data_IF_385590903058
#
_entry.id   IF_385590903058
#
_cell.length_a   1.000
_cell.length_b   1.000
_cell.length_c   1.000
_cell.angle_alpha   90.00
_cell.angle_beta   90.00
_cell.angle_gamma   90.00
#
_symmetry.space_group_name_H-M   'P 1'
#
loop_
_entity.id
_entity.type
_entity.pdbx_description
1 polymer ?
#
# COMPACT_ATOMS: atom_id res chain seq x y z
N UNK A 1 -8.75 -9.83 -44.73
CA UNK A 1 -9.28 -8.86 -44.04
C UNK A 1 -8.83 -8.00 -43.04
N UNK A 2 -9.37 -6.86 -43.59
CA UNK A 2 -8.77 -5.44 -42.79
C UNK A 2 -9.09 -4.97 -42.18
N UNK A 3 -8.51 -4.40 -41.36
CA UNK A 3 -8.35 -3.77 -40.14
C UNK A 3 -8.66 -2.25 -40.20
N UNK A 4 -9.76 -1.92 -40.46
CA UNK A 4 -9.94 -0.08 -40.46
C UNK A 4 -10.39 0.31 -39.44
N UNK A 5 -10.79 1.43 -39.06
CA UNK A 5 -11.61 2.42 -38.61
C UNK A 5 -12.41 2.19 -37.41
N UNK A 6 -11.31 2.49 -36.00
CA UNK A 6 -12.27 3.33 -34.91
C UNK A 6 -11.93 4.98 -34.51
N UNK A 7 -12.65 5.74 -35.23
CA UNK A 7 -12.26 6.90 -34.79
C UNK A 7 -13.05 7.27 -33.90
N UNK A 8 -12.03 7.15 -32.47
CA UNK A 8 -12.57 8.14 -31.20
C UNK A 8 -12.28 9.36 -31.29
N UNK A 9 -13.58 10.09 -31.45
CA UNK A 9 -13.81 11.46 -31.12
C UNK A 9 -13.23 12.10 -29.97
N UNK A 10 -12.62 12.35 -29.78
CA UNK A 10 -12.02 12.70 -28.54
C UNK A 10 -12.75 14.25 -27.85
N UNK A 11 -14.00 14.32 -26.91
CA UNK A 11 -13.93 16.07 -26.57
C UNK A 11 -13.32 15.97 -25.34
N UNK A 12 -12.22 16.82 -25.40
CA UNK A 12 -11.89 17.75 -24.02
C UNK A 12 -12.93 18.38 -23.41
N UNK A 13 -13.10 17.77 -22.34
CA UNK A 13 -13.82 18.27 -21.30
C UNK A 13 -12.98 19.71 -21.36
N UNK A 14 -14.22 20.50 -21.22
CA UNK A 14 -13.93 22.11 -20.41
C UNK A 14 -13.90 22.39 -18.98
N UNK A 15 -13.21 22.87 -18.26
CA UNK A 15 -13.37 22.50 -16.86
C UNK A 15 -14.33 23.98 -17.12
N UNK A 16 -15.27 23.70 -16.40
CA UNK A 16 -16.79 25.04 -15.62
C UNK A 16 -15.32 26.18 -15.02
N UNK A 17 -15.77 27.04 -15.64
CA UNK A 17 -15.69 28.20 -14.84
C UNK A 17 -16.42 28.68 -14.14
N UNK A 18 -16.47 28.41 -12.88
CA UNK A 18 -17.09 29.51 -12.09
C UNK A 18 -16.63 28.99 -10.62
N UNK A 19 -15.59 29.29 -9.62
CA UNK A 19 -15.34 29.36 -8.35
C UNK A 19 -14.28 30.03 -8.44
N UNK A 20 -14.95 30.86 -7.05
CA UNK A 20 -14.13 32.27 -6.73
C UNK A 20 -13.04 31.68 -5.57
N UNK A 21 -11.83 31.98 -6.12
CA UNK A 21 -10.80 31.80 -5.34
C UNK A 21 -11.29 33.20 -4.08
N UNK A 22 -11.42 32.88 -2.92
CA UNK A 22 -11.22 33.52 -1.84
C UNK A 22 -9.35 33.36 -1.57
N UNK A 23 -9.11 34.50 -1.79
CA UNK A 23 -7.43 34.90 -1.28
C UNK A 23 -7.76 34.43 -0.24
N UNK A 24 -7.39 33.64 0.86
CA UNK A 24 -6.52 33.42 1.97
C UNK A 24 -5.40 33.94 1.96
N UNK A 25 -5.12 35.31 1.65
CA UNK A 25 -4.01 35.77 2.70
C UNK A 25 -3.76 35.45 4.14
N UNK A 26 -2.41 35.75 4.64
CA UNK A 26 -2.49 35.60 6.13
C UNK A 26 -2.32 34.70 7.01
N UNK A 27 -0.87 34.00 7.09
CA UNK A 27 -0.12 34.65 8.73
C UNK A 27 0.69 33.54 8.36
N UNK A 28 2.21 34.21 7.80
CA UNK A 28 3.45 33.75 8.17
C UNK A 28 3.48 34.58 9.70
N UNK A 29 3.33 33.66 10.69
CA UNK A 29 3.69 34.00 11.88
C UNK A 29 5.65 33.65 11.63
N UNK A 30 6.27 34.93 11.43
CA UNK A 30 7.72 34.91 12.38
C UNK A 30 7.75 34.87 13.31
N UNK A 31 8.83 33.58 13.47
CA UNK A 31 9.02 33.09 14.65
C UNK A 31 10.26 33.83 15.07
N UNK A 32 10.46 35.07 15.93
CA UNK A 32 11.13 35.85 16.13
C UNK A 32 12.52 34.74 17.01
N UNK A 33 13.39 35.11 16.54
CA UNK A 33 14.96 34.77 17.38
C UNK A 33 14.81 35.19 18.58
N UNK A 34 14.64 34.58 19.69
CA UNK A 34 15.59 34.88 20.94
C UNK A 34 17.07 34.54 21.28
N UNK A 35 17.71 35.73 20.66
CA UNK A 35 19.23 35.38 21.50
C UNK A 35 19.21 35.61 22.90
N UNK A 36 19.30 34.82 24.02
CA UNK A 36 19.77 34.89 25.08
C UNK A 36 21.41 34.35 25.49
N UNK A 37 21.79 35.31 25.22
CA UNK A 37 23.08 36.12 25.91
C UNK A 37 23.03 35.80 27.69
N UNK A 38 23.56 34.30 28.06
CA UNK A 38 24.48 34.24 29.41
C UNK A 38 25.78 33.66 29.26
N UNK A 39 26.37 34.95 30.08
CA UNK A 39 28.18 34.99 30.01
C UNK A 39 28.56 33.90 30.38
N UNK A 40 29.95 33.92 29.83
CA UNK A 40 30.93 33.68 30.63
C UNK A 40 31.33 33.07 32.51
N UNK A 41 31.02 32.04 32.49
CA UNK A 41 31.81 31.83 34.10
C UNK A 41 32.62 30.22 33.73
N UNK A 42 33.80 30.72 33.74
CA UNK A 42 34.90 29.98 34.55
C UNK A 42 35.53 28.60 34.01
N UNK A 43 37.28 28.00 33.65
CA UNK A 43 38.09 27.68 33.17
C UNK A 43 37.88 26.90 34.80
N UNK A 44 37.51 25.54 35.08
CA UNK A 44 38.33 23.99 35.32
C UNK A 44 38.57 23.47 35.03
N UNK A 45 40.33 22.84 34.48
CA UNK A 45 40.47 21.74 34.36
C UNK A 45 41.38 21.63 35.07
N UNK A 46 42.15 19.70 35.27
CA UNK A 46 41.80 18.49 35.62
C UNK A 46 41.69 17.70 36.77
N UNK A 47 40.71 16.98 37.49
CA UNK A 47 40.98 16.14 38.37
C UNK A 47 41.12 14.57 37.55
N UNK A 48 41.45 13.72 37.60
CA UNK A 48 41.47 11.95 37.10
C UNK A 48 40.33 11.13 37.42
N UNK A 49 39.06 11.05 37.16
CA UNK A 49 38.05 10.26 37.64
C UNK A 49 38.18 9.18 37.26
N UNK A 50 38.19 7.89 37.88
CA UNK A 50 38.06 6.38 37.42
C UNK A 50 39.22 5.60 36.13
N UNK A 51 39.40 4.89 36.73
CA UNK A 51 39.71 3.48 36.23
C UNK A 51 38.52 2.89 35.85
N UNK A 52 39.38 2.91 34.35
CA UNK A 52 38.11 1.77 33.84
C UNK A 52 38.09 0.23 34.36
N UNK A 53 37.62 -0.08 35.15
CA UNK A 53 37.10 -1.23 35.63
C UNK A 53 36.40 -2.36 34.50
N UNK A 54 37.66 -3.09 34.28
CA UNK A 54 37.72 -4.03 33.14
C UNK A 54 36.94 -4.92 33.87
N UNK A 55 35.89 -5.67 32.90
CA UNK A 55 34.93 -6.65 33.49
C UNK A 55 35.74 -8.17 32.95
N UNK A 56 36.28 -8.60 33.91
CA UNK A 56 36.65 -9.85 33.90
C UNK A 56 35.59 -11.29 33.81
N UNK A 57 34.98 -11.04 32.69
CA UNK A 57 34.60 -12.24 32.91
C UNK A 57 35.06 -13.03 31.70
N UNK A 58 34.93 -14.26 31.41
CA UNK A 58 35.00 -15.15 30.38
C UNK A 58 34.52 -14.35 29.09
N UNK A 59 34.91 -13.32 28.45
CA UNK A 59 34.07 -13.21 27.21
C UNK A 59 34.75 -14.26 26.18
N UNK A 60 33.47 -15.49 25.55
CA UNK A 60 34.00 -15.64 24.15
C UNK A 60 33.96 -14.52 23.02
N UNK A 61 35.63 -14.59 23.18
CA UNK A 61 36.67 -13.33 22.23
C UNK A 61 35.82 -13.73 20.67
N UNK A 62 35.11 -13.52 20.43
CA UNK A 62 34.40 -13.86 18.84
C UNK A 62 35.93 -13.89 17.73
N UNK A 63 36.28 -14.28 16.94
CA UNK A 63 37.35 -14.03 16.47
C UNK A 63 37.73 -13.22 16.09
N UNK A 64 37.10 -12.25 15.16
CA UNK A 64 37.21 -10.72 14.65
C UNK A 64 36.29 -9.72 15.64
N UNK A 65 37.37 -8.96 15.77
CA UNK A 65 36.39 -7.54 16.87
C UNK A 65 37.34 -6.46 16.53
N UNK A 66 36.18 -5.60 16.50
CA UNK A 66 36.91 -4.28 16.16
C UNK A 66 35.83 -2.90 16.79
N UNK A 67 36.61 -1.73 17.00
CA UNK A 67 35.92 -0.31 17.16
C UNK A 67 35.48 0.27 15.87
N UNK A 68 34.65 0.19 15.72
CA UNK A 68 33.66 0.96 14.22
C UNK A 68 32.65 2.34 14.84
N UNK A 69 33.43 3.33 14.12
CA UNK A 69 32.78 4.72 14.32
C UNK A 69 31.66 4.75 12.83
N UNK A 70 30.28 4.89 13.00
CA UNK A 70 29.70 4.90 11.55
C UNK A 70 29.48 6.83 11.14
N UNK A 71 29.88 6.70 10.20
CA UNK A 71 29.88 8.19 9.53
C UNK A 71 28.93 7.89 8.65
N UNK A 72 27.65 8.78 8.29
CA UNK A 72 27.22 8.82 7.19
C UNK A 72 27.50 9.99 6.08
N UNK A 73 27.71 9.48 4.78
CA UNK A 73 27.58 10.07 3.91
C UNK A 73 26.81 10.09 2.55
N UNK A 74 26.61 11.82 2.12
CA UNK A 74 25.23 11.99 1.48
C UNK A 74 25.80 11.36 -0.08
N UNK A 75 27.10 11.57 -0.70
CA UNK A 75 27.45 11.54 -1.40
C UNK A 75 29.03 11.39 -1.19
N UNK A 76 30.10 10.50 -2.32
CA UNK A 76 31.09 9.80 -1.91
C UNK A 76 32.21 10.85 -1.59
N UNK A 77 32.51 12.23 -2.44
CA UNK A 77 33.53 13.13 -2.17
C UNK A 77 32.75 14.21 -1.36
N UNK A 78 32.04 13.53 0.09
CA UNK A 78 32.20 14.72 0.83
C UNK A 78 33.13 14.43 2.21
N UNK A 79 33.77 15.40 2.23
CA UNK A 79 35.05 15.82 3.02
C UNK A 79 34.54 15.81 4.57
N UNK A 80 33.24 16.11 5.32
CA UNK A 80 33.21 16.21 6.24
C UNK A 80 31.49 15.28 6.62
N UNK A 81 31.87 14.06 6.70
CA UNK A 81 30.67 13.56 6.86
C UNK A 81 29.91 13.21 8.38
N UNK A 82 28.69 13.25 8.98
CA UNK A 82 27.92 13.31 10.04
C UNK A 82 28.75 11.77 10.90
N UNK A 83 29.24 12.07 12.32
CA UNK A 83 29.28 10.55 12.80
C UNK A 83 27.64 10.46 13.73
N UNK A 84 27.45 9.14 13.15
CA UNK A 84 26.21 9.03 13.78
C UNK A 84 26.18 7.71 15.10
N UNK A 85 27.34 6.98 15.11
CA UNK A 85 27.52 6.15 16.37
C UNK A 85 28.59 5.46 16.19
N UNK A 86 28.89 4.97 17.65
CA UNK A 86 29.99 4.23 17.67
C UNK A 86 29.85 2.97 18.11
N UNK A 87 30.03 1.59 17.37
CA UNK A 87 29.88 0.29 18.36
C UNK A 87 31.07 -0.63 17.54
N UNK A 88 31.01 -1.60 18.87
CA UNK A 88 32.02 -2.53 18.71
C UNK A 88 31.70 -3.95 17.96
N UNK A 89 32.12 -3.78 16.60
CA UNK A 89 31.62 -5.03 15.76
C UNK A 89 32.49 -6.29 16.08
N UNK A 90 31.85 -7.58 16.01
CA UNK A 90 32.29 -8.85 16.35
C UNK A 90 31.62 -9.81 15.97
N UNK A 91 32.50 -10.68 15.13
CA UNK A 91 31.97 -12.18 14.19
C UNK A 91 32.80 -12.84 14.55
N UNK A 92 32.63 -14.10 14.33
CA UNK A 92 33.50 -14.96 13.90
C UNK A 92 33.88 -16.01 12.60
N UNK A 93 32.47 -15.37 11.55
CA UNK A 93 33.21 -15.57 10.15
C UNK A 93 32.82 -13.84 9.75
N UNK A 94 33.33 -13.69 8.34
CA UNK A 94 33.22 -12.67 7.44
C UNK A 94 31.60 -12.49 7.26
N UNK A 95 30.74 -13.03 7.14
CA UNK A 95 29.63 -12.99 6.98
C UNK A 95 28.74 -12.09 8.18
N UNK A 96 29.44 -13.27 9.40
CA UNK A 96 28.52 -12.33 10.66
C UNK A 96 29.22 -11.10 11.09
N UNK A 97 30.36 -10.69 11.17
CA UNK A 97 30.76 -9.32 10.80
C UNK A 97 29.95 -8.13 10.11
N UNK A 98 29.78 -9.11 8.72
CA UNK A 98 29.22 -7.75 7.39
C UNK A 98 27.97 -7.93 8.08
N UNK A 99 26.68 -8.63 8.39
CA UNK A 99 25.70 -8.71 9.13
C UNK A 99 25.90 -7.61 10.22
N UNK A 100 26.57 -7.59 11.01
CA UNK A 100 26.78 -7.15 12.60
C UNK A 100 27.07 -4.94 12.10
N UNK A 101 27.89 -4.75 10.82
CA UNK A 101 28.01 -4.15 10.39
C UNK A 101 26.58 -3.41 9.78
N UNK A 102 25.72 -4.17 8.63
CA UNK A 102 24.60 -3.94 8.09
C UNK A 102 23.25 -3.55 8.79
N UNK A 103 23.15 -4.37 10.70
CA UNK A 103 22.33 -4.27 11.39
C UNK A 103 22.58 -2.80 11.88
N UNK A 104 23.76 -2.62 12.17
CA UNK A 104 24.26 -1.44 12.72
C UNK A 104 23.76 -0.37 11.43
N UNK A 105 24.34 -0.15 10.57
CA UNK A 105 24.01 0.53 9.86
C UNK A 105 23.01 0.86 8.44
N UNK A 106 22.18 -0.12 8.47
CA UNK A 106 20.71 0.19 7.67
C UNK A 106 19.75 1.40 7.85
N UNK A 107 19.93 1.65 8.61
CA UNK A 107 18.83 3.03 9.67
C UNK A 107 19.51 4.13 8.85
N UNK A 108 20.78 4.33 8.83
CA UNK A 108 21.41 5.12 7.58
C UNK A 108 21.17 5.31 6.37
N UNK A 109 20.77 4.16 5.82
CA UNK A 109 20.36 4.08 4.43
C UNK A 109 18.97 4.09 3.92
N UNK A 110 18.59 4.72 2.80
CA UNK A 110 17.93 5.52 2.01
C UNK A 110 17.85 4.38 0.86
N UNK A 111 16.98 4.43 0.02
CA UNK A 111 16.25 4.11 -1.08
C UNK A 111 17.66 4.13 -2.46
N UNK A 112 18.03 3.09 -3.24
CA UNK A 112 19.31 2.91 -3.89
C UNK A 112 18.77 3.57 -5.23
N UNK A 113 19.99 4.87 -5.10
CA UNK A 113 19.79 5.56 -6.81
C UNK A 113 21.10 4.83 -7.45
N UNK A 114 20.42 4.95 -8.84
CA UNK A 114 21.99 4.89 -10.21
C UNK A 114 21.74 5.62 -11.06
N UNK A 115 22.85 5.88 -11.39
CA UNK A 115 22.87 7.48 -12.46
C UNK A 115 23.32 6.45 -13.75
N UNK A 116 22.45 6.29 -14.82
CA UNK A 116 22.54 6.12 -16.37
C UNK A 116 22.61 7.33 -16.87
N UNK A 117 23.47 7.46 -17.88
CA UNK A 117 23.70 9.20 -18.40
C UNK A 117 23.75 10.31 -17.23
N UNK A 118 24.33 10.56 -16.53
CA UNK A 118 23.80 11.26 -15.62
C UNK A 118 22.73 11.57 -14.89
N UNK A 119 21.51 10.91 -15.26
CA UNK A 119 20.16 11.03 -14.82
C UNK A 119 19.95 9.91 -13.76
N UNK A 120 19.49 10.41 -12.56
CA UNK A 120 19.26 9.33 -11.34
C UNK A 120 17.97 8.50 -11.85
N UNK A 121 17.99 7.52 -11.52
CA UNK A 121 16.96 6.46 -11.44
C UNK A 121 16.96 5.80 -10.13
N UNK A 122 15.82 5.41 -9.72
CA UNK A 122 15.72 4.83 -8.43
C UNK A 122 15.60 3.26 -8.51
N UNK A 123 16.09 2.55 -7.88
CA UNK A 123 15.63 1.39 -7.78
C UNK A 123 15.05 0.86 -7.70
N UNK A 124 14.22 -0.42 -8.30
CA UNK A 124 13.15 -1.05 -8.04
C UNK A 124 12.73 -1.13 -6.78
N UNK A 125 13.65 -2.27 -5.75
CA UNK A 125 13.45 -2.17 -4.70
C UNK A 125 12.78 -1.09 -3.61
N UNK A 126 12.34 -0.47 -2.50
CA UNK A 126 11.74 0.55 -2.18
C UNK A 126 12.93 0.72 -0.91
N UNK A 127 13.17 -0.80 -0.36
CA UNK A 127 14.51 -0.31 1.00
C UNK A 127 15.13 -1.28 0.67
N UNK A 128 16.45 -1.15 0.74
CA UNK A 128 17.45 -2.04 0.40
C UNK A 128 17.98 -3.30 1.39
N UNK A 129 18.28 -4.05 0.68
CA UNK A 129 18.45 -5.58 1.25
C UNK A 129 19.89 -5.49 1.66
N UNK A 130 19.67 -6.69 2.97
CA UNK A 130 21.55 -6.99 3.38
C UNK A 130 22.69 -7.38 1.87
N UNK A 131 22.16 -8.09 0.71
CA UNK A 131 23.01 -8.27 -0.25
C UNK A 131 22.86 -7.02 -0.88
N UNK A 132 22.48 -5.71 -0.30
CA UNK A 132 22.81 -4.76 -1.05
C UNK A 132 24.16 -3.67 -0.35
N UNK A 133 24.43 -4.50 0.51
CA UNK A 133 25.68 -4.13 1.45
C UNK A 133 26.66 -3.13 1.10
N UNK A 134 27.36 -4.14 0.12
CA UNK A 134 28.43 -3.35 -0.72
C UNK A 134 28.04 -2.31 -1.78
N UNK A 135 26.82 -1.96 -1.77
CA UNK A 135 26.57 -0.73 -2.65
C UNK A 135 26.49 0.62 -1.85
N UNK A 136 26.66 0.40 -0.46
CA UNK A 136 26.86 1.32 0.90
C UNK A 136 27.15 1.82 1.29
N UNK A 137 28.57 0.99 1.47
CA UNK A 137 29.20 0.48 2.64
C UNK A 137 30.43 0.58 2.05
N UNK A 138 31.38 1.49 2.92
CA UNK A 138 32.70 1.78 2.99
C UNK A 138 33.63 1.68 4.25
N UNK A 139 34.89 1.00 3.98
CA UNK A 139 35.55 0.70 5.73
C UNK A 139 36.40 1.39 5.73
N UNK A 140 36.95 2.51 6.53
CA UNK A 140 38.43 3.06 6.27
C UNK A 140 39.16 2.11 7.56
N UNK A 141 40.14 2.13 7.12
CA UNK A 141 41.51 1.45 8.15
C UNK A 141 41.93 3.02 8.47
N UNK A 142 41.70 3.46 9.85
CA UNK A 142 42.56 4.87 9.80
C UNK A 142 44.39 4.91 10.55
N UNK A 143 44.21 3.88 10.36
CA UNK A 143 45.98 3.50 10.57
C UNK A 143 46.40 3.43 9.32
N UNK A 144 46.09 2.81 8.76
CA UNK A 144 46.64 2.64 6.86
C UNK A 144 46.24 3.51 6.12
N UNK A 145 45.67 4.63 6.45
CA UNK A 145 44.24 5.60 5.47
C UNK A 145 43.83 4.65 4.50
N UNK A 146 43.56 3.36 4.17
CA UNK A 146 42.93 2.67 3.15
C UNK A 146 41.52 2.83 3.47
N UNK A 147 40.65 2.53 2.53
CA UNK A 147 39.22 2.26 1.93
C UNK A 147 39.37 1.08 1.20
N UNK A 148 38.11 0.31 1.88
CA UNK A 148 38.30 -1.34 1.92
C UNK A 148 36.99 -1.22 1.33
N UNK A 149 35.87 -2.14 -0.14
CA UNK A 149 34.61 -2.50 -0.51
C UNK A 149 34.67 -3.87 0.76
N UNK A 150 33.42 -4.04 0.55
CA UNK A 150 32.57 -5.20 1.48
C UNK A 150 33.21 -6.71 1.21
N UNK A 151 33.23 -6.40 -0.08
CA UNK A 151 33.73 -7.19 -1.25
C UNK A 151 34.87 -7.66 -0.95
N UNK A 152 35.85 -6.67 -0.71
CA UNK A 152 37.02 -6.74 -0.46
C UNK A 152 37.51 -7.28 1.17
N UNK A 153 36.84 -7.40 1.60
CA UNK A 153 36.70 -8.15 3.22
C UNK A 153 37.67 -9.48 3.19
N UNK A 154 38.69 -9.96 3.78
CA UNK A 154 39.45 -11.12 4.33
C UNK A 154 39.49 -11.23 5.25
N UNK A 155 39.60 -12.74 5.77
CA UNK A 155 39.89 -12.81 7.41
C UNK A 155 41.56 -12.42 7.64
N UNK A 156 42.11 -12.74 7.15
CA UNK A 156 43.71 -12.12 7.56
C UNK A 156 43.07 -10.15 7.88
N UNK A 157 42.23 -9.81 6.98
CA UNK A 157 42.10 -8.00 7.58
C UNK A 157 41.65 -7.55 8.57
N UNK A 158 40.67 -8.25 8.89
CA UNK A 158 39.60 -8.18 10.03
C UNK A 158 40.66 -8.84 10.97
N UNK A 159 41.24 -9.89 11.01
CA UNK A 159 42.86 -10.16 12.25
C UNK A 159 43.73 -9.44 12.51
N UNK A 160 43.92 -7.95 11.43
CA UNK A 160 44.40 -6.94 11.68
C UNK A 160 44.01 -6.24 12.15
N UNK A 161 42.66 -5.65 11.91
CA UNK A 161 41.89 -5.04 12.83
C UNK A 161 41.49 -5.39 13.83
N UNK A 162 41.93 -6.21 14.61
CA UNK A 162 41.62 -6.94 16.15
C UNK A 162 41.55 -5.61 16.94
N UNK A 163 40.93 -5.04 17.76
CA UNK A 163 41.24 -3.57 18.83
C UNK A 163 41.46 -2.44 17.87
N UNK A 164 41.36 -2.38 16.53
CA UNK A 164 41.69 -1.01 16.07
C UNK A 164 40.37 -0.53 15.64
N UNK A 165 40.63 0.76 15.67
CA UNK A 165 39.56 1.87 15.21
C UNK A 165 39.18 2.14 13.45
N UNK A 166 38.20 1.50 13.15
CA UNK A 166 37.46 1.40 11.49
C UNK A 166 36.39 2.66 11.53
N UNK A 167 36.78 3.62 10.69
CA UNK A 167 35.35 4.26 10.36
C UNK A 167 35.04 4.01 9.14
N UNK A 168 33.67 3.68 9.44
CA UNK A 168 32.39 3.70 8.68
C UNK A 168 31.84 4.17 7.94
N UNK A 169 31.79 4.01 6.64
CA UNK A 169 31.28 4.72 5.82
C UNK A 169 30.31 4.20 4.77
N UNK A 170 28.78 4.98 5.69
CA UNK A 170 27.35 4.57 4.95
C UNK A 170 26.83 5.45 4.05
N UNK A 171 26.58 5.35 3.03
CA UNK A 171 25.71 6.12 1.63
C UNK A 171 24.42 6.00 2.10
N UNK A 172 24.13 6.97 2.22
CA UNK A 172 22.57 6.98 1.94
C UNK A 172 21.42 6.94 0.89
N UNK A 173 22.40 6.96 -0.32
CA UNK A 173 21.19 6.41 -1.35
C UNK A 173 22.43 5.31 -1.93
N UNK A 174 23.52 5.87 -2.15
CA UNK A 174 24.28 4.84 -3.09
C UNK A 174 26.24 5.32 -2.68
N UNK A 175 27.07 4.23 -3.36
CA UNK A 175 27.80 4.31 -3.76
C UNK A 175 28.19 5.31 -5.18
N UNK A 176 27.26 5.31 -5.53
CA UNK A 176 26.83 5.74 -7.46
C UNK A 176 26.59 7.20 -6.89
N UNK A 177 26.22 7.86 -6.05
CA UNK A 177 26.19 8.61 -5.76
C UNK A 177 27.42 10.04 -5.48
N UNK A 178 28.09 10.44 -6.43
CA UNK A 178 29.75 10.91 -6.46
C UNK A 178 29.93 12.35 -5.95
N UNK A 179 29.03 13.14 -6.16
CA UNK A 179 29.24 14.34 -5.65
C UNK A 179 27.84 15.48 -5.26
N UNK A 180 28.26 16.65 -4.97
CA UNK A 180 26.82 16.96 -4.60
C UNK A 180 25.77 17.52 -5.59
N UNK A 181 26.04 17.88 -6.86
CA UNK A 181 25.32 18.15 -7.78
C UNK A 181 24.44 16.51 -8.33
N UNK A 182 24.92 15.90 -8.09
CA UNK A 182 24.29 14.39 -8.13
C UNK A 182 23.37 14.14 -7.10
N UNK A 183 23.73 14.80 -5.52
CA UNK A 183 23.02 14.47 -4.65
C UNK A 183 21.73 15.37 -4.84
N UNK A 184 21.73 16.77 -5.14
CA UNK A 184 20.49 17.74 -5.80
C UNK A 184 19.88 17.15 -6.59
N UNK A 185 20.09 16.43 -7.40
CA UNK A 185 19.25 16.10 -8.65
C UNK A 185 18.62 14.76 -8.08
N UNK A 186 19.17 14.24 -7.39
CA UNK A 186 18.36 12.92 -6.15
C UNK A 186 17.32 13.10 -5.97
N UNK A 187 17.48 14.63 -4.82
CA UNK A 187 16.19 15.39 -4.31
C UNK A 187 15.43 16.22 -4.84
N UNK A 188 15.68 16.40 -6.09
CA UNK A 188 14.68 16.65 -7.50
C UNK A 188 13.68 15.93 -7.63
N UNK A 189 14.13 14.55 -8.13
CA UNK A 189 13.55 13.08 -8.31
C UNK A 189 12.98 12.56 -7.82
N UNK A 190 13.43 12.82 -5.91
CA UNK A 190 12.62 12.33 -5.11
C UNK A 190 11.55 13.43 -5.14
N UNK A 191 11.22 14.54 -5.09
CA UNK A 191 9.98 15.64 -5.16
C UNK A 191 9.06 15.31 -6.58
N UNK A 192 9.94 15.09 -7.40
CA UNK A 192 8.63 14.35 -8.46
C UNK A 192 8.12 13.21 -8.60
N UNK A 193 9.26 12.50 -7.88
CA UNK A 193 8.62 11.08 -7.71
C UNK A 193 6.97 10.86 -6.60
N UNK A 194 7.04 11.46 -5.38
CA UNK A 194 6.36 12.37 -4.46
C UNK A 194 4.97 13.04 -5.29
N UNK A 195 5.12 13.71 -6.08
CA UNK A 195 4.22 14.30 -7.08
C UNK A 195 3.31 14.03 -7.97
N UNK A 196 4.33 12.64 -8.29
CA UNK A 196 3.89 11.52 -9.20
C UNK A 196 2.48 11.00 -8.61
N UNK A 197 2.97 10.50 -6.74
CA UNK A 197 1.94 9.24 -6.26
C UNK A 197 0.97 10.18 -5.61
N UNK A 198 0.86 11.42 -5.39
CA UNK A 198 0.14 12.40 -4.83
C UNK A 198 -0.89 12.68 -6.08
N UNK A 199 -0.49 12.36 -7.46
CA UNK A 199 -1.45 12.97 -8.72
C UNK A 199 -2.37 11.56 -8.72
N UNK A 200 -1.57 10.40 -8.87
CA UNK A 200 -2.02 9.17 -8.52
C UNK A 200 -3.20 8.82 -7.48
N UNK A 201 -3.40 9.26 -6.34
CA UNK A 201 -3.65 9.06 -5.47
C UNK A 201 -5.06 10.15 -5.29
N UNK A 202 -4.93 11.03 -6.21
CA UNK A 202 -6.02 11.79 -6.24
C UNK A 202 -6.94 11.63 -7.33
N UNK A 203 -6.61 11.01 -8.53
CA UNK A 203 -7.44 9.83 -9.22
C UNK A 203 -8.21 9.14 -8.68
N UNK A 204 -7.26 8.34 -8.07
CA UNK A 204 -8.02 6.92 -7.77
C UNK A 204 -8.85 7.54 -6.46
N UNK A 205 -8.91 8.43 -5.56
CA UNK A 205 -10.33 8.52 -4.43
C UNK A 205 -11.06 9.77 -5.45
N UNK A 206 -10.88 10.35 -6.51
CA UNK A 206 -12.17 10.98 -7.72
C UNK A 206 -12.78 9.33 -7.99
N UNK A 207 -11.98 8.12 -8.62
CA UNK A 207 -12.94 7.28 -9.53
C UNK A 207 -13.60 6.48 -8.13
N UNK A 208 -13.01 6.70 -6.65
CA UNK A 208 -13.13 5.99 -5.39
C UNK A 208 -15.03 6.33 -5.25
N UNK A 209 -14.51 7.80 -5.16
CA UNK A 209 -16.01 8.46 -4.97
C UNK A 209 -17.14 8.51 -5.89
N UNK A 210 -16.60 8.64 -7.48
CA UNK A 210 -17.47 8.11 -8.49
C UNK A 210 -18.57 7.08 -8.40
N UNK A 211 -17.14 5.99 -7.84
CA UNK A 211 -18.02 4.31 -7.82
C UNK A 211 -18.92 4.36 -6.68
N UNK A 212 -18.71 4.76 -5.53
CA UNK A 212 -19.37 5.14 -4.27
C UNK A 212 -20.72 5.70 -4.56
N UNK A 213 -20.74 6.72 -5.56
CA UNK A 213 -22.05 7.41 -5.78
C UNK A 213 -23.09 6.96 -7.05
N UNK A 214 -22.40 5.67 -8.16
CA UNK A 214 -23.21 4.66 -8.85
C UNK A 214 -23.44 3.69 -7.56
N UNK A 215 -22.88 3.31 -6.63
CA UNK A 215 -23.55 2.33 -5.91
C UNK A 215 -24.73 2.38 -5.30
N UNK A 216 -24.68 4.09 -4.26
CA UNK A 216 -25.78 4.66 -3.68
C UNK A 216 -27.09 4.74 -4.59
N UNK A 217 -26.90 5.20 -5.64
CA UNK A 217 -27.91 5.31 -6.69
C UNK A 217 -28.51 3.77 -7.20
N UNK A 218 -28.10 2.85 -7.71
CA UNK A 218 -28.17 1.25 -7.48
C UNK A 218 -29.09 1.12 -6.46
N UNK A 219 -28.41 1.12 -5.45
CA UNK A 219 -29.33 1.08 -4.34
C UNK A 219 -30.35 1.41 -3.86
N UNK A 220 -30.26 2.99 -4.53
CA UNK A 220 -31.89 3.53 -4.51
C UNK A 220 -32.70 2.81 -5.66
N UNK A 221 -32.44 2.51 -6.54
CA UNK A 221 -33.17 1.93 -7.47
C UNK A 221 -34.06 0.46 -7.50
N UNK A 222 -32.82 -0.21 -6.75
CA UNK A 222 -33.39 -1.82 -5.95
C UNK A 222 -34.18 -1.62 -5.00
N UNK A 223 -33.97 -0.57 -4.48
CA UNK A 223 -34.96 -0.32 -2.84
C UNK A 223 -36.27 0.33 -3.98
N UNK A 224 -36.67 0.85 -4.71
CA UNK A 224 -37.68 1.17 -5.69
C UNK A 224 -38.15 0.47 -6.68
N UNK A 225 -37.48 -0.75 -6.77
CA UNK A 225 -37.89 -2.11 -7.73
C UNK A 225 -38.60 -3.02 -6.71
N UNK A 226 -37.56 -3.05 -5.63
CA UNK A 226 -38.10 -3.81 -4.24
C UNK A 226 -39.93 -3.20 -4.07
N UNK A 227 -40.00 -2.39 -3.91
CA UNK A 227 -41.35 -1.77 -3.34
C UNK A 227 -42.82 -1.96 -4.18
N UNK A 228 -42.43 -2.08 -5.70
CA UNK A 228 -43.11 -2.15 -6.82
C UNK A 228 -43.67 -4.03 -6.68
N UNK A 229 -42.72 -4.63 -6.43
CA UNK A 229 -42.45 -6.05 -6.54
C UNK A 229 -43.55 -6.94 -5.52
N UNK A 230 -43.36 -6.25 -4.19
CA UNK A 230 -43.97 -6.12 -2.86
C UNK A 230 -45.44 -5.76 -3.06
N UNK A 231 -45.65 -4.70 -3.89
CA UNK A 231 -47.11 -4.10 -4.38
C UNK A 231 -47.72 -5.68 -5.11
N UNK A 232 -47.11 -5.94 -6.33
CA UNK A 232 -47.54 -6.72 -7.10
C UNK A 232 -47.81 -8.05 -6.48
N UNK A 233 -47.10 -8.62 -5.71
CA UNK A 233 -47.45 -9.97 -4.75
C UNK A 233 -48.69 -9.36 -4.08
N UNK A 234 -48.67 -8.17 -3.26
CA UNK A 234 -50.27 -8.43 -2.69
C UNK A 234 -51.28 -8.61 -3.42
N UNK A 235 -51.52 -7.95 -4.60
CA UNK A 235 -52.11 -8.22 -6.08
C UNK A 235 -52.76 -9.71 -6.52
N UNK A 236 -51.28 -10.22 -6.15
CA UNK A 236 -51.78 -11.19 -6.39
C UNK A 236 -52.02 -12.28 -5.65
N UNK A 237 -51.90 -11.97 -4.11
CA UNK A 237 -52.73 -12.78 -3.28
C UNK A 237 -54.03 -12.54 -3.24
N UNK A 238 -54.16 -11.53 -3.42
CA UNK A 238 -55.90 -10.91 -3.93
C UNK A 238 -57.16 -11.56 -4.78
N UNK A 239 -55.79 -11.58 -5.89
CA UNK A 239 -56.56 -12.33 -7.12
C UNK A 239 -56.66 -13.42 -6.59
N UNK A 240 -55.92 -14.41 -6.11
CA UNK A 240 -55.95 -15.50 -5.38
C UNK A 240 -56.83 -16.42 -5.00
N UNK A 241 -57.13 -15.47 -3.75
CA UNK A 241 -58.37 -15.82 -2.78
C UNK A 241 -60.01 -15.29 -3.57
N UNK A 242 -59.90 -14.64 -4.42
CA UNK A 242 -60.83 -14.30 -5.45
C UNK A 242 -61.19 -15.47 -6.30
N UNK A 243 -60.12 -15.71 -6.87
CA UNK A 243 -60.26 -17.46 -7.50
C UNK A 243 -60.64 -18.54 -7.01
N UNK A 244 -60.60 -18.55 -5.60
CA UNK A 244 -60.27 -19.71 -5.02
C UNK A 244 -62.24 -19.81 -4.37
N UNK A 245 -62.43 -18.22 -4.19
CA UNK A 245 -63.77 -18.13 -4.14
C UNK A 245 -64.50 -18.15 -5.33
N UNK A 246 -64.32 -17.89 -6.13
CA UNK A 246 -65.25 -18.38 -7.33
C UNK A 246 -65.22 -19.68 -7.50
N UNK A 247 -64.39 -20.35 -7.38
CA UNK A 247 -64.17 -21.88 -7.60
C UNK A 247 -65.08 -22.50 -6.57
N UNK A 248 -65.47 -21.89 -5.13
CA UNK A 248 -65.86 -22.30 -3.79
C UNK A 248 -67.82 -22.17 -4.82
N UNK A 249 -68.16 -20.73 -5.43
CA UNK A 249 -69.24 -20.79 -5.72
C UNK A 249 -69.50 -21.77 -6.84
N UNK A 250 -68.77 -21.67 -8.07
CA UNK A 250 -68.75 -23.04 -9.03
C UNK A 250 -69.16 -24.10 -8.70
N UNK A 251 -68.50 -24.59 -7.66
CA UNK A 251 -68.14 -26.06 -6.98
C UNK A 251 -69.76 -26.42 -6.46
N UNK A 252 -70.41 -25.05 -5.38
CA UNK A 252 -71.75 -25.40 -5.18
C UNK A 252 -72.92 -25.28 -6.28
N UNK A 253 -72.75 -24.65 -7.10
CA UNK A 253 -73.44 -24.39 -7.92
C UNK A 253 -73.20 -25.54 -8.75
N UNK A 254 -72.63 -26.20 -8.74
CA UNK A 254 -72.74 -27.78 -9.49
C UNK A 254 -73.14 -28.37 -8.51
N UNK A 255 -72.98 -28.55 -7.16
CA UNK A 255 -74.18 -29.65 -6.34
C UNK A 255 -75.34 -29.32 -6.95
N UNK A 256 -75.81 -28.22 -6.58
CA UNK A 256 -77.38 -27.63 -6.89
C UNK A 256 -78.12 -28.11 -8.59
N UNK A 257 -77.00 -27.92 -9.05
CA UNK A 257 -77.16 -28.60 -10.75
C UNK A 257 -77.44 -30.20 -10.76
N UNK A 258 -76.83 -31.14 -10.38
CA UNK A 258 -77.08 -32.21 -9.69
C UNK A 258 -78.21 -32.37 -10.49
N UNK A 259 -79.13 -32.53 -11.24
CA UNK A 259 -80.59 -32.83 -11.06
C UNK A 259 -80.62 -34.18 -10.19
N UNK A 260 -81.42 -34.05 -8.64
CA UNK A 260 -81.79 -35.42 -8.10
C UNK A 260 -82.49 -36.59 -8.95
N UNK A 261 -81.73 -37.39 -9.75
CA UNK A 261 -82.30 -38.17 -10.29
C UNK A 261 -83.03 -39.42 -9.79
N UNK A 262 -84.76 -38.88 -9.32
CA UNK A 262 -85.72 -39.02 -8.70
C UNK A 262 -85.31 -41.16 -9.32
N UNK A 263 -85.48 -41.94 -8.33
CA UNK A 263 -86.04 -42.97 -8.41
C UNK A 263 -86.95 -43.17 -9.82
N UNK A 264 -87.95 -42.26 -9.89
CA UNK A 264 -88.74 -42.23 -11.17
C UNK A 264 -87.94 -41.88 -12.44
N UNK A 265 -86.83 -41.38 -12.57
CA UNK A 265 -86.43 -40.71 -13.72
C UNK A 265 -85.32 -41.84 -14.00
N UNK A 266 -84.82 -42.50 -13.33
CA UNK A 266 -83.74 -43.50 -13.48
C UNK A 266 -84.61 -44.89 -14.12
N UNK A 267 -85.72 -45.38 -13.32
CA UNK A 267 -86.87 -45.92 -14.10
C UNK A 267 -87.41 -45.74 -15.21
N UNK A 268 -87.85 -44.45 -15.75
CA UNK A 268 -88.07 -44.06 -16.51
C UNK A 268 -86.57 -43.79 -17.86
N UNK A 269 -85.56 -43.38 -17.80
CA UNK A 269 -84.91 -43.80 -18.17
C UNK A 269 -84.34 -45.29 -18.91
N UNK A 270 -84.11 -46.25 -17.75
CA UNK A 270 -84.27 -47.72 -17.72
C UNK A 270 -85.61 -47.73 -19.00
N UNK A 271 -86.73 -47.16 -19.01
CA UNK A 271 -88.27 -47.90 -19.37
C UNK A 271 -87.80 -47.16 -20.92
N UNK A 272 -87.28 -46.68 -20.98
CA UNK A 272 -87.19 -45.10 -22.56
C UNK A 272 -86.23 -46.15 -22.84
N UNK A 273 -86.40 -47.59 -23.59
CA UNK A 273 -85.82 -48.56 -24.21
C UNK A 273 -85.43 -47.57 -26.16
N UNK A 274 -84.33 -47.23 -26.40
CA UNK A 274 -83.95 -46.82 -27.35
C UNK A 274 -85.36 -47.26 -28.41
N UNK A 275 -86.14 -46.36 -28.78
CA UNK A 275 -86.73 -46.65 -30.24
C UNK A 275 -85.61 -46.45 -31.03
N UNK A 276 -84.96 -47.70 -31.42
CA UNK A 276 -84.28 -47.66 -32.81
C UNK A 276 -84.82 -47.48 -33.67
N UNK A 277 -85.04 -46.01 -34.59
CA UNK A 277 -85.91 -45.07 -35.38
C UNK A 277 -85.21 -45.94 -36.82
N UNK A 278 -85.73 -47.72 -37.03
CA UNK A 278 -85.49 -48.28 -37.71
C UNK A 278 -87.21 -48.23 -38.68
N UNK A 279 -86.97 -47.57 -39.85
CA UNK A 279 -87.98 -47.27 -40.59
C UNK A 279 -88.55 -45.52 -41.37
N UNK A 280 -88.02 -45.17 -42.51
CA UNK A 280 -87.71 -45.68 -43.69
C UNK A 280 -86.84 -44.41 -44.59
N UNK A 281 -86.28 -44.65 -45.06
CA UNK A 281 -86.32 -44.74 -46.80
C UNK A 281 -86.86 -43.40 -47.34
#
# INVERSE_FOLDING_TARGET
MSLSEIDGNYNPIQPDSDGSYEEVEHLLVEEKEEEDDTEDLAEEDPQPVAECSKPKGPRCEKLFSFNAVFCQKLFRNQLRPKENSSTRVVGDSIEDVIECLWDTGKDLVKRQVVFHDNVPKWAVDEKPKFDDVGKFFLLQDMNARKTYGIENLTARLLLRWRDQLIKIFVFAYSLDVENKNQFNDVGVSEAARLDGVHRGMVVANTINSRNLRQIRELKMESSTAMVVLQEAFKRLEVMEAEAEASNGIVSAMKTVMQPEESELSQQLAAEVTNCFDDHYV
#
